data_IF_271970349234
#
_entry.id   IF_271970349234
#
_cell.length_a   1.000
_cell.length_b   1.000
_cell.length_c   1.000
_cell.angle_alpha   90.00
_cell.angle_beta   90.00
_cell.angle_gamma   90.00
#
_symmetry.space_group_name_H-M   'P 1'
#
loop_
_entity.id
_entity.type
_entity.pdbx_description
1 polymer ?
#
# COMPACT_ATOMS: atom_id res chain seq x y z
N UNK A 1 0.09 -21.02 5.70
CA UNK A 1 -1.10 -20.33 5.31
C UNK A 1 -1.08 -18.90 5.99
N UNK A 2 -2.48 -18.51 6.02
CA UNK A 2 -2.58 -16.89 7.00
C UNK A 2 -2.22 -17.50 8.31
N UNK A 3 -3.33 -18.22 9.04
CA UNK A 3 -3.03 -18.40 10.18
C UNK A 3 -1.68 -19.23 10.88
N UNK A 4 -0.56 -20.19 9.46
CA UNK A 4 0.60 -20.35 10.40
C UNK A 4 1.09 -19.14 10.06
N UNK A 5 0.94 -18.15 9.89
CA UNK A 5 1.97 -16.72 9.49
C UNK A 5 1.64 -16.44 10.84
N UNK A 6 0.65 -16.06 11.38
CA UNK A 6 -0.30 -15.43 12.45
C UNK A 6 0.77 -16.27 13.77
N UNK A 7 0.50 -17.55 13.35
CA UNK A 7 1.11 -18.38 14.60
C UNK A 7 2.71 -18.24 14.89
N UNK A 8 3.28 -18.05 13.76
CA UNK A 8 5.21 -17.76 13.87
C UNK A 8 5.17 -16.40 14.17
N UNK A 9 4.61 -15.36 13.69
CA UNK A 9 5.24 -14.21 13.74
C UNK A 9 4.18 -13.27 14.49
N UNK A 10 3.40 -14.21 16.01
CA UNK A 10 2.83 -14.18 17.05
C UNK A 10 1.84 -12.37 17.29
N UNK A 11 1.56 -12.22 16.17
CA UNK A 11 0.82 -10.86 15.82
C UNK A 11 0.47 -10.76 14.82
N UNK A 12 -1.03 -9.77 14.32
CA UNK A 12 -0.95 -9.00 13.09
C UNK A 12 -0.66 -7.77 13.54
N UNK A 13 0.12 -7.22 13.01
CA UNK A 13 0.19 -5.64 12.79
C UNK A 13 -1.15 -5.27 13.12
N UNK A 14 -1.17 -4.04 13.13
CA UNK A 14 -2.31 -2.99 12.93
C UNK A 14 -2.23 -2.66 11.40
N UNK A 15 -3.12 -2.02 10.90
CA UNK A 15 -3.53 -1.79 9.80
C UNK A 15 -2.85 -0.31 9.62
N UNK A 16 -2.01 -0.31 8.54
CA UNK A 16 -2.06 1.21 8.33
C UNK A 16 -2.89 2.41 8.19
N UNK A 17 -2.38 3.42 9.05
CA UNK A 17 -3.47 4.17 9.14
C UNK A 17 -3.86 5.20 8.02
N UNK A 18 -5.07 5.76 7.95
CA UNK A 18 -6.02 6.78 6.33
C UNK A 18 -4.39 7.59 6.27
N UNK A 19 -3.89 8.45 7.39
CA UNK A 19 -3.15 9.36 7.42
C UNK A 19 -1.75 9.11 8.17
N UNK A 20 -0.97 9.82 7.52
CA UNK A 20 0.81 10.32 8.19
C UNK A 20 0.74 11.19 9.31
N UNK A 21 1.27 11.20 10.17
CA UNK A 21 0.99 12.60 11.09
C UNK A 21 2.58 12.82 10.05
N UNK A 22 3.30 14.71 10.30
CA UNK A 22 3.87 15.32 9.47
C UNK A 22 5.73 14.90 9.48
N UNK A 23 6.09 14.06 10.33
CA UNK A 23 7.31 13.11 10.34
C UNK A 23 7.36 11.89 10.48
N UNK A 24 5.98 11.34 9.76
CA UNK A 24 5.97 9.82 9.45
C UNK A 24 6.56 9.32 8.41
N UNK A 25 7.08 8.25 8.56
CA UNK A 25 7.34 7.34 6.81
C UNK A 25 7.59 6.07 7.31
N UNK A 26 6.48 5.62 7.24
CA UNK A 26 6.30 4.09 6.91
C UNK A 26 7.07 2.93 6.27
N UNK A 27 7.65 2.01 6.34
CA UNK A 27 8.63 1.39 5.77
C UNK A 27 7.73 0.69 4.91
N UNK A 28 6.29 0.00 4.97
CA UNK A 28 5.50 -0.28 4.03
C UNK A 28 4.34 -0.12 4.59
N UNK A 29 3.38 0.15 3.77
CA UNK A 29 1.80 1.02 3.35
C UNK A 29 0.88 -0.43 2.73
N UNK A 30 0.15 -0.94 3.68
CA UNK A 30 -1.48 -1.28 2.95
C UNK A 30 -2.64 -1.61 3.69
N UNK A 31 -3.18 -1.25 2.61
CA UNK A 31 -4.72 -1.05 3.42
C UNK A 31 -5.97 -1.21 1.80
N UNK A 32 -6.71 -0.57 1.34
CA UNK A 32 -7.87 -0.44 0.66
C UNK A 32 -7.56 0.45 -0.25
N UNK A 33 -7.67 0.54 -1.43
CA UNK A 33 -7.17 1.28 -2.72
C UNK A 33 -7.75 2.57 -2.09
N UNK A 34 -8.61 3.20 -1.64
CA UNK A 34 -8.93 4.53 -1.30
C UNK A 34 -8.02 5.00 -0.14
N UNK A 35 -7.25 4.04 0.95
CA UNK A 35 -6.81 4.24 2.20
C UNK A 35 -5.39 4.47 0.83
N UNK A 36 -4.60 3.62 0.33
CA UNK A 36 -3.53 3.81 -0.47
C UNK A 36 -3.04 5.23 -1.45
N UNK A 37 -4.72 5.20 -1.76
CA UNK A 37 -4.75 6.79 -2.82
C UNK A 37 -4.26 7.96 -1.92
N UNK A 38 -4.69 8.10 -0.86
CA UNK A 38 -4.75 9.09 0.08
C UNK A 38 -2.93 9.12 0.70
N UNK A 39 -2.65 8.08 0.81
CA UNK A 39 -1.57 7.99 1.42
C UNK A 39 -0.32 8.27 0.40
N UNK A 40 -0.30 7.84 -0.68
CA UNK A 40 0.57 7.86 -2.29
C UNK A 40 0.26 9.66 -2.63
N UNK A 41 -1.17 9.94 -2.35
CA UNK A 41 -1.13 11.96 -2.68
C UNK A 41 -0.56 12.64 -1.43
N UNK A 42 -0.29 12.08 -0.11
CA UNK A 42 0.60 12.57 0.94
C UNK A 42 1.67 12.45 0.59
N UNK A 43 2.27 11.30 0.45
CA UNK A 43 3.80 11.49 0.55
C UNK A 43 4.68 11.96 -0.47
N UNK A 44 3.66 11.97 -2.01
CA UNK A 44 3.90 12.66 -3.12
C UNK A 44 3.87 14.15 -2.69
N UNK A 45 3.06 15.30 -2.34
CA UNK A 45 3.20 16.04 -2.29
C UNK A 45 4.39 16.81 -1.03
N UNK A 46 4.55 15.83 -0.14
CA UNK A 46 5.23 16.08 0.84
C UNK A 46 6.63 16.28 0.32
N UNK A 47 7.56 15.26 -0.91
CA UNK A 47 8.71 15.84 -1.66
C UNK A 47 8.25 16.19 -2.58
N UNK A 48 6.96 16.57 -3.20
CA UNK A 48 6.96 17.67 -4.51
C UNK A 48 7.51 17.19 -5.51
N UNK A 49 7.10 15.63 -5.89
CA UNK A 49 7.27 14.78 -6.76
C UNK A 49 6.09 14.38 -7.70
N UNK A 50 5.93 14.18 -9.22
CA UNK A 50 5.03 13.62 -9.63
C UNK A 50 4.65 12.46 -10.01
N UNK A 51 5.54 11.41 -10.15
CA UNK A 51 5.59 9.64 -9.97
C UNK A 51 5.95 9.19 -9.04
N UNK A 52 5.23 8.01 -8.62
CA UNK A 52 5.47 6.97 -7.45
C UNK A 52 5.89 5.91 -8.20
N UNK A 53 7.41 4.99 -7.80
CA UNK A 53 7.49 3.85 -8.39
C UNK A 53 6.60 2.34 -6.78
N UNK A 54 5.82 2.03 -7.27
CA UNK A 54 5.62 0.90 -6.51
C UNK A 54 6.38 -0.53 -6.57
N UNK A 55 6.58 -0.98 -5.10
CA UNK A 55 7.36 -2.23 -4.80
C UNK A 55 6.05 -2.88 -4.14
N UNK A 56 6.19 -3.82 -4.22
CA UNK A 56 5.36 -4.78 -3.76
C UNK A 56 6.35 -6.16 -3.07
N UNK A 57 6.09 -6.61 -1.95
CA UNK A 57 6.34 -8.02 -1.42
C UNK A 57 4.72 -8.32 -0.56
N UNK A 58 4.59 -9.22 -1.96
CA UNK A 58 3.72 -10.59 -2.12
C UNK A 58 3.76 -11.95 -2.38
N UNK A 59 3.51 -13.05 -2.06
CA UNK A 59 3.66 -14.41 -2.00
C UNK A 59 3.46 -14.79 -2.88
N UNK A 60 2.24 -14.10 -3.33
CA UNK A 60 1.40 -15.06 -4.15
C UNK A 60 1.35 -13.91 -5.50
N UNK A 61 1.68 -14.55 -6.98
CA UNK A 61 1.54 -13.90 -8.10
C UNK A 61 0.27 -13.33 -8.56
N UNK A 62 -0.84 -14.01 -8.46
CA UNK A 62 -1.99 -13.28 -8.44
C UNK A 62 -2.24 -12.33 -7.66
N UNK A 63 -2.36 -12.25 -6.65
CA UNK A 63 -2.32 -11.69 -5.90
C UNK A 63 -1.36 -10.30 -5.77
N UNK A 64 -0.20 -10.46 -6.42
CA UNK A 64 0.48 -9.04 -6.94
C UNK A 64 -0.18 -8.64 -8.43
N UNK A 65 -0.84 -9.10 -9.02
CA UNK A 65 -1.26 -9.16 -9.96
C UNK A 65 -2.22 -7.73 -9.83
N UNK A 66 -3.71 -8.66 -9.04
CA UNK A 66 -4.86 -7.91 -8.07
C UNK A 66 -4.23 -6.88 -7.16
N UNK A 67 -3.65 -6.79 -6.69
CA UNK A 67 -3.15 -5.43 -6.06
C UNK A 67 -2.28 -4.48 -6.68
N UNK A 68 -2.09 -4.74 -8.01
CA UNK A 68 -1.38 -3.60 -8.98
C UNK A 68 -3.43 -3.17 -10.07
N UNK A 69 -3.87 -4.29 -10.29
CA UNK A 69 -5.13 -3.65 -10.85
C UNK A 69 -6.06 -2.94 -9.93
N UNK A 70 -6.14 -2.99 -8.51
CA UNK A 70 -6.80 -2.33 -7.58
C UNK A 70 -6.28 -1.01 -7.06
N UNK A 71 -4.73 -1.03 -7.43
CA UNK A 71 -4.12 0.26 -7.30
C UNK A 71 -4.39 1.44 -8.53
N UNK A 72 -4.02 0.97 -9.77
CA UNK A 72 -4.58 1.59 -10.63
C UNK A 72 -5.61 2.02 -10.81
N UNK A 73 -6.86 1.66 -10.08
CA UNK A 73 -8.11 1.59 -10.34
C UNK A 73 -8.44 2.72 -9.42
N UNK A 74 -7.68 2.66 -8.15
CA UNK A 74 -7.84 3.44 -6.87
C UNK A 74 -7.03 5.32 -7.15
N UNK A 75 -5.94 4.83 -7.93
CA UNK A 75 -5.20 6.34 -8.64
C UNK A 75 -6.05 6.61 -9.88
N UNK A 76 -6.86 6.08 -10.12
CA UNK A 76 -7.54 6.66 -11.51
C UNK A 76 -7.04 6.45 -12.86
N UNK A 77 -5.59 5.40 -12.82
CA UNK A 77 -4.92 5.05 -14.30
C UNK A 77 -5.99 5.18 -15.00
N UNK A 78 -5.46 5.58 -16.21
CA UNK A 78 -6.17 5.03 -17.41
C UNK A 78 -5.80 4.05 -18.52
N UNK A 79 -6.69 2.83 -18.34
CA UNK A 79 -5.78 1.74 -19.06
C UNK A 79 -5.40 2.29 -20.75
N UNK A 80 -3.99 1.70 -21.11
CA UNK A 80 -3.67 1.58 -22.48
C UNK A 80 -3.62 0.59 -23.46
#
# INVERSE_FOLDING_TARGET
SVEEAIDELGAVPEPTPATLDAGEWPRAISGSPETLNNLLEQLSDRVGVDEVMIQHVVGDHADALRSHELLADGVGLTPR
#
